data_IF_149011276390
#
_entry.id   IF_149011276390
#
_cell.length_a   1.000
_cell.length_b   1.000
_cell.length_c   1.000
_cell.angle_alpha   90.00
_cell.angle_beta   90.00
_cell.angle_gamma   90.00
#
_symmetry.space_group_name_H-M   'P 1'
#
loop_
_entity.id
_entity.type
_entity.pdbx_description
1 polymer ?
#
# COMPACT_ATOMS: atom_id res chain seq x y z
N UNK A 1 24.78 -50.69 -66.59
CA UNK A 1 25.31 -49.64 -66.49
C UNK A 1 25.86 -49.70 -64.90
N UNK A 2 27.17 -49.61 -64.68
CA UNK A 2 27.64 -49.16 -63.02
C UNK A 2 27.05 -48.51 -62.34
N UNK A 3 26.98 -49.26 -60.52
CA UNK A 3 28.30 -49.54 -59.42
C UNK A 3 28.83 -48.33 -58.73
N UNK A 4 28.55 -48.00 -57.61
CA UNK A 4 29.19 -47.15 -56.54
C UNK A 4 28.40 -46.08 -56.39
N UNK A 5 27.94 -46.05 -54.90
CA UNK A 5 28.81 -46.04 -53.66
C UNK A 5 29.39 -44.68 -53.16
N UNK A 6 29.94 -44.29 -51.77
CA UNK A 6 30.49 -44.09 -50.90
C UNK A 6 30.81 -42.20 -50.86
N UNK A 7 30.83 -41.38 -49.76
CA UNK A 7 31.98 -41.07 -48.77
C UNK A 7 32.62 -39.53 -49.43
N UNK A 8 32.15 -38.57 -48.36
CA UNK A 8 33.29 -38.41 -47.82
C UNK A 8 33.86 -36.60 -47.56
N UNK A 9 33.71 -36.08 -46.45
CA UNK A 9 34.63 -35.03 -45.82
C UNK A 9 34.44 -33.34 -46.14
N UNK A 10 34.52 -32.72 -45.06
CA UNK A 10 34.79 -31.28 -44.84
C UNK A 10 36.08 -30.82 -45.24
N UNK A 11 36.54 -30.03 -45.16
CA UNK A 11 37.05 -28.81 -44.35
C UNK A 11 37.10 -27.51 -43.67
N UNK A 12 37.80 -26.81 -42.62
CA UNK A 12 37.94 -25.91 -41.45
C UNK A 12 37.97 -24.54 -42.02
N UNK A 13 37.77 -23.40 -41.40
CA UNK A 13 38.19 -22.56 -41.18
C UNK A 13 38.32 -21.50 -42.47
N UNK A 14 37.68 -19.71 -42.19
CA UNK A 14 38.44 -18.70 -41.26
C UNK A 14 38.17 -17.88 -40.49
N UNK A 15 38.85 -17.33 -38.98
CA UNK A 15 38.24 -16.37 -38.33
C UNK A 15 38.48 -15.17 -39.16
N UNK A 16 37.73 -13.83 -38.93
CA UNK A 16 38.33 -13.14 -38.46
C UNK A 16 36.87 -11.39 -37.91
N UNK A 17 36.88 -11.02 -36.91
CA UNK A 17 36.80 -9.96 -35.93
C UNK A 17 35.70 -8.79 -37.17
N UNK A 18 34.93 -8.77 -36.37
CA UNK A 18 34.17 -7.22 -35.58
C UNK A 18 33.23 -7.63 -34.73
N UNK A 19 33.12 -6.73 -33.49
CA UNK A 19 32.27 -5.96 -32.17
C UNK A 19 31.34 -6.57 -32.15
N UNK A 20 30.46 -6.95 -30.91
CA UNK A 20 28.88 -6.82 -30.74
C UNK A 20 28.15 -5.73 -30.45
N UNK A 21 27.38 -5.41 -31.49
CA UNK A 21 26.39 -4.32 -30.86
C UNK A 21 25.57 -4.49 -29.38
N UNK A 22 25.79 -3.47 -29.04
CA UNK A 22 25.11 -3.06 -27.37
C UNK A 22 23.26 -3.86 -26.92
N UNK A 23 23.22 -4.58 -26.09
CA UNK A 23 21.66 -4.82 -25.71
C UNK A 23 20.37 -3.81 -25.65
N UNK A 24 19.87 -3.46 -26.53
CA UNK A 24 19.00 -2.26 -26.22
C UNK A 24 17.92 -2.70 -25.07
N UNK A 25 17.58 -1.55 -24.28
CA UNK A 25 17.21 -1.34 -23.19
C UNK A 25 15.33 -1.79 -23.25
N UNK A 26 15.66 -3.11 -22.87
CA UNK A 26 14.72 -4.24 -22.38
C UNK A 26 13.77 -3.73 -21.00
N UNK A 27 13.06 -2.59 -21.31
CA UNK A 27 12.14 -2.32 -20.34
C UNK A 27 11.70 -3.63 -19.60
N UNK A 28 12.03 -3.76 -18.67
CA UNK A 28 11.14 -5.11 -18.37
C UNK A 28 9.47 -4.88 -18.61
N UNK A 29 8.76 -5.52 -18.58
CA UNK A 29 7.46 -5.78 -18.71
C UNK A 29 7.01 -5.67 -17.27
N UNK A 30 6.54 -4.99 -16.64
CA UNK A 30 5.89 -5.33 -15.39
C UNK A 30 4.74 -5.67 -15.40
N UNK A 31 4.36 -6.83 -15.35
CA UNK A 31 2.84 -7.46 -14.68
C UNK A 31 2.29 -7.11 -13.82
N UNK A 32 1.60 -5.83 -13.86
CA UNK A 32 0.70 -5.59 -12.68
C UNK A 32 -0.41 -6.19 -12.50
N UNK A 33 -0.15 -6.64 -11.58
CA UNK A 33 -1.33 -7.78 -11.19
C UNK A 33 -2.29 -6.84 -10.78
N UNK A 34 -3.43 -6.35 -11.08
CA UNK A 34 -4.25 -5.67 -10.96
C UNK A 34 -5.05 -7.11 -9.59
N UNK A 35 -5.12 -6.87 -8.48
CA UNK A 35 -5.77 -7.13 -7.56
C UNK A 35 -7.38 -7.04 -8.12
N UNK A 36 -8.42 -7.99 -8.34
CA UNK A 36 -9.66 -8.26 -8.68
C UNK A 36 -10.31 -7.20 -7.57
N UNK A 37 -11.43 -6.46 -7.80
CA UNK A 37 -12.16 -5.76 -6.54
C UNK A 37 -12.91 -6.58 -5.94
N UNK A 38 -12.96 -8.08 -6.29
CA UNK A 38 -13.55 -9.09 -5.34
C UNK A 38 -12.53 -9.43 -4.16
N UNK A 39 -11.05 -9.82 -4.85
CA UNK A 39 -10.11 -9.76 -3.77
C UNK A 39 -9.65 -8.65 -3.14
N UNK A 40 -9.53 -7.72 -3.60
CA UNK A 40 -9.28 -6.58 -2.77
C UNK A 40 -11.22 -6.12 -1.40
N UNK A 41 -12.11 -6.57 -1.92
CA UNK A 41 -13.08 -6.65 -1.02
C UNK A 41 -12.96 -7.55 0.20
N UNK A 42 -12.37 -8.90 -0.07
CA UNK A 42 -11.57 -9.91 0.74
C UNK A 42 -10.53 -9.13 1.86
N UNK A 43 -9.44 -8.72 1.40
CA UNK A 43 -8.64 -8.07 1.89
C UNK A 43 -8.87 -7.23 3.32
N UNK A 44 -9.82 -6.67 3.09
CA UNK A 44 -10.89 -4.90 3.87
C UNK A 44 -11.52 -5.81 4.06
N UNK A 45 -12.39 -7.16 3.96
CA UNK A 45 -12.89 -7.68 5.23
C UNK A 45 -12.15 -8.59 6.22
N UNK A 46 -11.40 -8.91 5.94
CA UNK A 46 -10.36 -9.80 7.25
C UNK A 46 -9.52 -8.48 7.53
N UNK A 47 -9.78 -7.08 7.31
CA UNK A 47 -9.03 -6.19 8.04
C UNK A 47 -10.25 -5.70 8.88
N UNK A 48 -11.80 -6.05 8.94
CA UNK A 48 -12.92 -5.52 9.62
C UNK A 48 -13.42 -4.65 8.85
N UNK A 49 -12.50 -3.86 8.01
CA UNK A 49 -12.95 -2.64 7.62
C UNK A 49 -14.43 -2.20 6.30
N UNK A 50 -14.08 -3.64 5.73
CA UNK A 50 -16.01 -3.20 5.19
C UNK A 50 -16.63 -4.51 5.76
N UNK A 51 -18.12 -4.16 5.62
CA UNK A 51 -18.82 -5.62 6.42
C UNK A 51 -18.54 -6.70 4.96
N UNK A 52 -18.58 -7.99 5.47
CA UNK A 52 -18.61 -9.35 4.78
C UNK A 52 -20.11 -9.26 3.91
N UNK A 53 -21.05 -8.31 3.83
CA UNK A 53 -22.17 -8.57 3.42
C UNK A 53 -21.59 -7.44 1.78
N UNK A 54 -21.94 -8.11 0.57
CA UNK A 54 -21.68 -7.55 -1.01
C UNK A 54 -22.64 -6.40 -1.02
N UNK A 55 -23.73 -6.80 -0.38
CA UNK A 55 -24.88 -5.30 -0.79
C UNK A 55 -24.52 -3.96 -0.20
N UNK A 56 -23.66 -4.03 0.93
CA UNK A 56 -23.11 -2.69 1.77
C UNK A 56 -21.78 -2.33 1.67
N UNK A 57 -20.79 -2.83 0.50
CA UNK A 57 -19.70 -2.87 -0.26
C UNK A 57 -19.36 -1.67 -0.68
N UNK A 58 -18.22 -0.98 -0.42
CA UNK A 58 -18.18 0.09 -1.16
C UNK A 58 -17.76 -0.06 -2.81
N UNK A 59 -18.10 1.17 -3.53
CA UNK A 59 -18.08 0.82 -5.11
C UNK A 59 -16.54 0.58 -5.11
N UNK A 60 -16.13 0.49 -6.36
CA UNK A 60 -15.13 0.34 -6.56
C UNK A 60 -13.93 1.21 -6.41
N UNK A 61 -14.59 2.63 -6.98
CA UNK A 61 -13.57 3.74 -7.00
C UNK A 61 -13.15 4.18 -5.53
N UNK A 62 -14.00 3.72 -3.99
CA UNK A 62 -13.51 3.93 -2.98
C UNK A 62 -12.21 3.52 -2.23
N UNK A 63 -12.14 2.24 -2.60
CA UNK A 63 -11.15 1.34 -2.65
C UNK A 63 -9.68 1.85 -2.30
N UNK A 64 -9.59 2.54 -3.50
CA UNK A 64 -8.38 2.72 -3.09
C UNK A 64 -7.72 3.76 -1.85
N UNK A 65 -8.81 4.50 -2.03
CA UNK A 65 -8.90 5.53 -0.78
C UNK A 65 -8.87 4.96 0.44
N UNK A 66 -9.96 3.61 0.82
CA UNK A 66 -9.46 3.20 1.85
C UNK A 66 -7.99 2.63 2.15
N UNK A 67 -7.88 1.67 1.44
CA UNK A 67 -6.32 1.65 1.16
C UNK A 67 -4.84 2.33 1.13
N UNK A 68 -4.82 3.12 1.08
CA UNK A 68 -4.23 4.45 1.31
C UNK A 68 -4.21 5.38 2.60
N UNK A 69 -5.76 4.67 3.29
CA UNK A 69 -5.74 5.32 4.71
C UNK A 69 -5.18 4.19 5.70
N UNK A 70 -5.49 2.52 5.37
CA UNK A 70 -5.07 1.75 5.74
C UNK A 70 -3.40 1.75 5.78
N UNK A 71 -2.97 1.99 4.45
CA UNK A 71 -1.59 2.15 4.26
C UNK A 71 -0.69 2.67 5.22
N UNK A 72 -1.38 3.92 5.19
CA UNK A 72 -0.73 5.36 5.69
C UNK A 72 -0.96 5.15 7.75
N UNK A 73 -1.71 4.14 7.83
CA UNK A 73 -2.48 4.06 9.68
C UNK A 73 -1.21 2.90 10.06
N UNK A 74 -1.12 1.91 8.99
CA UNK A 74 0.17 0.82 9.11
C UNK A 74 1.63 1.47 8.82
N UNK A 75 1.82 2.78 7.97
CA UNK A 75 3.25 3.51 8.23
C UNK A 75 3.39 4.04 9.27
N UNK A 76 2.55 4.75 10.30
CA UNK A 76 2.71 4.63 11.83
C UNK A 76 2.67 3.71 12.49
N UNK A 77 2.41 2.71 12.38
CA UNK A 77 3.01 1.40 13.29
C UNK A 77 1.28 1.03 13.77
N UNK A 78 0.21 1.53 13.22
CA UNK A 78 -1.04 0.03 13.80
C UNK A 78 -1.34 -1.23 13.32
N UNK A 79 -1.60 -1.63 14.30
CA UNK A 79 -1.89 -3.14 13.83
C UNK A 79 -2.85 -4.14 12.82
N UNK A 80 -3.25 -4.91 12.05
CA UNK A 80 -4.03 -5.30 11.74
C UNK A 80 -5.47 -5.23 12.33
N UNK A 81 -4.58 -5.93 13.53
CA UNK A 81 -5.86 -6.35 14.48
C UNK A 81 -7.00 -5.12 15.31
N UNK A 82 -6.38 -3.89 14.81
CA UNK A 82 -7.10 -2.68 15.51
C UNK A 82 -8.23 -2.01 14.67
N UNK A 83 -7.83 -2.12 13.55
CA UNK A 83 -8.62 -1.46 12.66
C UNK A 83 -10.24 -1.64 12.37
N UNK A 84 -10.69 -3.23 13.24
CA UNK A 84 -12.15 -3.27 13.55
C UNK A 84 -12.68 -2.41 14.84
N UNK A 85 -11.88 -2.20 15.43
CA UNK A 85 -12.25 -1.22 16.28
C UNK A 85 -12.22 0.25 16.05
N UNK A 86 -11.18 0.95 15.08
CA UNK A 86 -11.20 1.79 14.46
C UNK A 86 -12.17 2.49 13.30
N UNK A 87 -12.67 1.17 12.87
CA UNK A 87 -14.06 1.51 12.01
C UNK A 87 -15.43 1.38 12.92
N UNK A 88 -15.43 0.75 14.07
CA UNK A 88 -16.28 1.10 15.00
C UNK A 88 -16.83 2.94 15.53
N UNK A 89 -15.46 3.18 15.77
CA UNK A 89 -15.48 4.19 16.55
C UNK A 89 -15.50 5.33 16.03
N UNK A 90 -14.62 5.40 14.40
CA UNK A 90 -14.24 6.69 13.50
C UNK A 90 -14.82 6.22 12.29
N UNK A 91 -16.08 5.30 11.87
CA UNK A 91 -15.70 5.38 10.46
C UNK A 91 -15.78 5.94 9.24
N UNK A 92 -16.04 7.70 10.18
CA UNK A 92 -15.62 8.48 8.87
C UNK A 92 -13.83 8.18 8.17
N UNK A 93 -12.91 7.52 9.08
CA UNK A 93 -11.49 7.92 8.77
C UNK A 93 -11.64 6.71 7.07
N UNK A 94 -12.22 6.14 6.94
CA UNK A 94 -12.46 5.41 5.85
C UNK A 94 -13.61 5.87 4.75
N UNK A 95 -14.24 6.68 5.16
CA UNK A 95 -14.90 7.67 3.77
C UNK A 95 -14.36 7.61 2.59
N UNK A 96 -14.56 7.56 1.62
CA UNK A 96 -14.45 8.27 0.44
C UNK A 96 -13.78 9.69 0.60
N UNK A 97 -14.79 10.64 1.17
CA UNK A 97 -14.36 12.24 1.28
C UNK A 97 -12.87 12.31 2.37
N UNK A 98 -12.63 11.72 3.45
CA UNK A 98 -11.66 11.49 3.80
C UNK A 98 -10.55 11.66 3.45
N UNK A 99 -10.00 13.18 3.91
CA UNK A 99 -8.35 13.41 3.58
C UNK A 99 -7.60 13.20 4.90
N UNK A 100 -6.43 12.26 4.08
CA UNK A 100 -5.08 11.63 4.73
C UNK A 100 -4.45 12.92 5.06
N UNK A 101 -4.62 13.76 4.31
CA UNK A 101 -3.77 14.99 4.86
C UNK A 101 -3.73 15.99 6.27
N UNK A 102 -5.12 15.20 6.53
CA UNK A 102 -5.67 16.00 7.79
C UNK A 102 -5.11 15.15 9.01
N UNK A 103 -4.59 14.05 9.18
CA UNK A 103 -4.28 13.09 9.91
C UNK A 103 -3.05 13.37 10.25
N UNK A 104 -1.88 13.76 9.37
CA UNK A 104 -1.00 13.93 8.90
C UNK A 104 -0.10 14.84 10.40
N UNK A 105 -0.60 15.79 10.29
CA UNK A 105 -0.57 17.22 11.29
C UNK A 105 -0.60 16.42 13.01
N UNK A 106 -1.61 15.81 13.04
CA UNK A 106 -2.16 15.18 14.65
C UNK A 106 -1.16 13.87 14.89
N UNK A 107 -0.21 13.21 14.08
CA UNK A 107 0.81 12.54 14.20
C UNK A 107 2.10 13.41 13.84
N UNK A 108 2.38 14.15 13.65
CA UNK A 108 3.66 15.02 13.82
C UNK A 108 3.38 15.78 15.36
N UNK A 109 2.05 16.30 15.99
CA UNK A 109 1.66 16.87 17.42
C UNK A 109 1.74 15.63 18.07
N UNK A 110 1.60 14.71 18.21
CA UNK A 110 1.85 13.87 19.28
C UNK A 110 2.99 13.54 19.63
N UNK A 111 3.96 13.28 18.11
CA UNK A 111 5.29 12.74 18.53
C UNK A 111 6.12 14.25 18.63
N UNK A 112 6.12 15.32 18.01
CA UNK A 112 6.60 16.36 18.54
C UNK A 112 6.49 17.14 19.54
N UNK A 113 4.65 18.17 19.26
CA UNK A 113 4.79 18.35 21.11
C UNK A 113 4.35 17.98 22.05
N UNK A 114 3.50 16.89 22.33
CA UNK A 114 3.05 15.98 23.47
C UNK A 114 4.62 15.02 23.57
N UNK A 115 5.53 14.59 23.03
CA UNK A 115 6.40 14.06 22.85
C UNK A 115 6.47 12.50 23.53
N UNK A 116 5.09 12.45 22.67
CA UNK A 116 4.95 10.72 23.06
C UNK A 116 5.94 9.90 22.27
N UNK A 117 6.13 8.45 22.49
CA UNK A 117 6.53 7.36 22.16
C UNK A 117 5.82 6.78 20.50
N UNK A 118 6.61 6.55 19.84
CA UNK A 118 5.60 5.56 18.78
C UNK A 118 4.76 4.91 19.58
N UNK A 119 4.88 4.23 20.27
CA UNK A 119 3.68 3.16 21.14
C UNK A 119 2.94 3.40 21.65
N UNK A 120 3.31 4.93 22.38
CA UNK A 120 2.18 5.69 23.04
C UNK A 120 1.51 6.50 22.39
N UNK A 121 2.04 6.84 21.60
CA UNK A 121 0.60 7.63 20.31
C UNK A 121 0.02 7.09 19.67
N UNK A 122 0.74 5.00 19.40
CA UNK A 122 -0.27 4.30 18.27
C UNK A 122 -0.79 4.12 19.59
N UNK A 123 -1.02 3.89 20.98
CA UNK A 123 -2.09 3.45 21.83
C UNK A 123 -3.13 4.25 22.00
N UNK A 124 -2.80 5.67 22.25
CA UNK A 124 -3.77 6.88 22.39
C UNK A 124 -4.59 6.65 20.79
N UNK A 125 -4.51 6.95 19.72
CA UNK A 125 -5.07 6.20 18.61
C UNK A 125 -5.95 5.17 18.92
N UNK A 126 -5.65 3.95 19.18
CA UNK A 126 -6.48 2.81 18.97
C UNK A 126 -7.39 2.87 19.93
N UNK A 127 -7.09 3.94 21.13
CA UNK A 127 -7.96 3.91 22.13
C UNK A 127 -9.12 5.04 21.84
N UNK A 128 -8.37 6.23 21.71
CA UNK A 128 -9.02 7.70 21.34
C UNK A 128 -9.03 7.54 19.74
N UNK A 129 -9.37 7.19 18.62
CA UNK A 129 -9.34 7.88 17.06
C UNK A 129 -9.97 8.71 16.57
N UNK A 130 -11.34 9.42 17.83
CA UNK A 130 -11.62 10.68 17.17
C UNK A 130 -10.24 11.53 17.62
N UNK A 131 -9.51 11.69 18.26
CA UNK A 131 -8.69 12.53 18.18
C UNK A 131 -7.65 12.82 16.60
N UNK A 132 -8.11 12.27 15.78
CA UNK A 132 -7.51 12.12 14.58
C UNK A 132 -8.35 12.93 13.58
N UNK A 133 -9.67 13.21 14.45
CA UNK A 133 -10.50 14.51 13.34
C UNK A 133 -10.31 15.27 14.15
N UNK A 134 -10.15 15.74 15.16
CA UNK A 134 -9.49 17.15 15.85
C UNK A 134 -8.45 18.05 15.36
N UNK A 135 -9.06 19.01 15.50
CA UNK A 135 -7.83 20.13 14.94
C UNK A 135 -6.60 20.23 15.56
N UNK A 136 -5.58 20.61 15.12
CA UNK A 136 -4.37 20.74 15.71
C UNK A 136 -4.45 21.87 16.99
N UNK A 137 -4.25 22.90 16.00
CA UNK A 137 -4.40 24.30 15.81
C UNK A 137 -5.28 24.61 16.90
N UNK A 138 -6.74 24.44 17.00
CA UNK A 138 -7.96 25.11 17.65
C UNK A 138 -8.31 23.80 18.66
N UNK A 139 -7.89 22.43 19.11
CA UNK A 139 -8.32 21.52 20.12
C UNK A 139 -7.01 21.08 20.60
N UNK A 140 -5.92 20.62 19.75
CA UNK A 140 -4.93 19.75 20.47
C UNK A 140 -4.32 20.60 21.61
N UNK A 141 -3.71 21.69 20.79
CA UNK A 141 -2.65 22.98 21.57
C UNK A 141 -3.51 23.67 22.35
N UNK A 142 -4.68 24.11 22.74
CA UNK A 142 -5.50 24.23 22.99
C UNK A 142 -5.49 23.60 24.64
N UNK A 143 -5.65 22.01 24.34
CA UNK A 143 -5.70 21.38 25.49
C UNK A 143 -4.58 21.28 26.20
N UNK A 144 -3.62 20.85 25.49
CA UNK A 144 -2.31 20.68 26.22
C UNK A 144 -1.89 21.79 26.75
N UNK A 145 -2.27 22.94 26.58
CA UNK A 145 -1.79 24.31 27.30
C UNK A 145 -2.63 24.26 28.82
N UNK A 146 -4.07 23.89 28.85
CA UNK A 146 -4.67 23.88 29.82
C UNK A 146 -4.26 22.85 30.52
N UNK A 147 -3.56 21.77 30.35
CA UNK A 147 -3.54 20.11 31.38
C UNK A 147 -1.65 20.82 31.91
#
# INVERSE_FOLDING_TARGET
>A
MAVIASLHLQPLSSFSSSSPPSPSSSKPLYLKFQTSHRENLRHLSSLGIVPQNPRLAPPANDLPVIFSAVNFLKSKGISDEDFPRLVFLCPQLFSPTFDISKIDPVFDFLTGELGASTEESKGLIVNCPNILLSDVEYFLRPTLVYL
#
